data_IF_069389608359
#
_entry.id   IF_069389608359
#
_cell.length_a   1.000
_cell.length_b   1.000
_cell.length_c   1.000
_cell.angle_alpha   90.00
_cell.angle_beta   90.00
_cell.angle_gamma   90.00
#
_symmetry.space_group_name_H-M   'P 1'
#
loop_
_entity.id
_entity.type
_entity.pdbx_description
1 polymer ?
#
# COMPACT_ATOMS: atom_id res chain seq x y z
N UNK A 1 -23.73 -17.69 -49.95
CA UNK A 1 -23.38 -16.67 -51.23
C UNK A 1 -21.44 -15.97 -50.82
N UNK A 2 -20.80 -16.40 -51.45
CA UNK A 2 -18.87 -16.51 -50.82
C UNK A 2 -19.02 -15.47 -52.24
N UNK A 3 -18.29 -14.22 -52.19
CA UNK A 3 -17.46 -13.44 -52.74
C UNK A 3 -16.09 -12.74 -52.37
N UNK A 4 -15.26 -13.64 -51.83
CA UNK A 4 -13.92 -12.47 -51.60
C UNK A 4 -12.79 -13.29 -52.82
N UNK A 5 -12.15 -12.26 -53.69
CA UNK A 5 -11.47 -12.85 -55.15
C UNK A 5 -9.90 -13.25 -54.58
N UNK A 6 -9.44 -14.32 -55.14
CA UNK A 6 -7.93 -14.79 -54.82
C UNK A 6 -7.41 -13.74 -55.90
N UNK A 7 -6.00 -13.47 -55.36
CA UNK A 7 -4.53 -13.09 -55.66
C UNK A 7 -3.57 -13.58 -54.51
N UNK A 8 -2.96 -14.04 -54.92
CA UNK A 8 -1.25 -14.17 -54.40
C UNK A 8 -1.13 -15.16 -53.17
N UNK A 9 -0.31 -16.46 -54.00
CA UNK A 9 -0.65 -17.46 -52.94
C UNK A 9 0.94 -17.03 -52.14
N UNK A 10 0.81 -16.79 -50.64
CA UNK A 10 1.70 -16.95 -49.73
C UNK A 10 0.76 -17.45 -48.05
N UNK A 11 0.25 -18.71 -47.66
CA UNK A 11 0.19 -19.02 -46.87
C UNK A 11 1.09 -18.36 -45.89
N UNK A 12 0.88 -17.20 -45.20
CA UNK A 12 1.19 -16.15 -43.95
C UNK A 12 0.62 -17.33 -42.92
N UNK A 13 1.09 -18.36 -42.30
CA UNK A 13 1.31 -19.34 -41.33
C UNK A 13 0.77 -18.34 -40.06
N UNK A 14 -0.42 -17.92 -39.75
CA UNK A 14 -0.85 -17.34 -38.58
C UNK A 14 0.30 -17.61 -37.18
N UNK A 15 0.88 -16.85 -37.18
CA UNK A 15 1.88 -16.88 -36.32
C UNK A 15 1.00 -16.56 -35.20
N UNK A 16 1.53 -17.18 -34.06
CA UNK A 16 0.61 -17.27 -33.00
C UNK A 16 0.68 -15.93 -32.13
N UNK A 17 -0.55 -15.35 -32.16
CA UNK A 17 -0.40 -13.95 -31.70
C UNK A 17 -0.15 -13.68 -29.71
N UNK A 18 -0.41 -14.93 -29.31
CA UNK A 18 -0.08 -15.19 -27.82
C UNK A 18 1.41 -14.35 -26.98
N UNK A 19 2.40 -14.54 -28.45
CA UNK A 19 2.95 -13.30 -28.01
C UNK A 19 3.39 -11.90 -27.95
N UNK A 20 2.20 -11.33 -28.86
CA UNK A 20 1.78 -9.95 -28.67
C UNK A 20 1.02 -9.38 -27.18
N UNK A 21 0.25 -10.54 -26.88
CA UNK A 21 -0.21 -10.00 -24.97
C UNK A 21 1.03 -10.47 -24.02
N UNK A 22 1.94 -11.04 -24.31
CA UNK A 22 2.91 -11.47 -22.88
C UNK A 22 3.49 -10.57 -23.36
N UNK A 23 4.13 -8.85 -23.70
CA UNK A 23 5.05 -8.35 -23.74
C UNK A 23 4.66 -7.08 -23.66
N UNK A 24 3.18 -6.81 -23.42
CA UNK A 24 2.69 -5.69 -23.06
C UNK A 24 2.13 -5.06 -22.01
N UNK A 25 2.72 -5.52 -20.81
CA UNK A 25 2.82 -5.08 -19.62
C UNK A 25 3.04 -3.47 -19.83
N UNK A 26 2.49 -2.59 -20.36
CA UNK A 26 2.48 -1.21 -20.00
C UNK A 26 2.66 -0.74 -18.62
N UNK A 27 3.94 -0.40 -18.52
CA UNK A 27 4.36 -0.02 -16.80
C UNK A 27 3.46 1.29 -17.11
N UNK A 28 1.83 1.30 -16.67
CA UNK A 28 0.89 2.36 -16.12
C UNK A 28 1.39 2.59 -14.90
N UNK A 29 2.41 3.81 -15.46
CA UNK A 29 3.22 5.05 -14.38
C UNK A 29 1.76 5.21 -12.84
N UNK A 30 0.82 5.11 -13.77
CA UNK A 30 -0.80 5.82 -12.94
C UNK A 30 -1.36 4.87 -12.29
N UNK A 31 -1.55 3.63 -12.87
CA UNK A 31 -2.17 2.87 -11.94
C UNK A 31 -1.58 1.56 -11.42
N UNK A 32 -0.15 1.46 -11.75
CA UNK A 32 0.56 0.29 -11.50
C UNK A 32 1.94 0.20 -11.48
N UNK A 33 2.66 2.17 -10.86
CA UNK A 33 3.78 2.12 -10.71
C UNK A 33 4.66 0.83 -10.44
N UNK A 34 5.56 0.57 -10.79
CA UNK A 34 6.65 -0.80 -10.28
C UNK A 34 7.29 -0.52 -8.61
N UNK A 35 7.20 0.99 -8.46
CA UNK A 35 7.55 1.18 -7.28
C UNK A 35 6.93 1.37 -5.89
N UNK A 36 5.31 0.97 -6.10
CA UNK A 36 4.41 1.26 -4.99
C UNK A 36 3.99 0.40 -4.34
N UNK A 37 4.33 -0.70 -5.23
CA UNK A 37 4.20 -2.25 -4.44
C UNK A 37 5.42 -2.57 -3.24
N UNK A 38 4.94 -2.36 -1.97
CA UNK A 38 5.98 -3.17 -0.67
C UNK A 38 6.18 -4.99 -1.08
N UNK A 39 6.51 -5.43 0.07
CA UNK A 39 6.56 -7.12 0.12
C UNK A 39 5.43 -7.94 0.41
N UNK A 40 4.35 -7.00 0.56
CA UNK A 40 2.91 -7.79 0.58
C UNK A 40 2.17 -7.96 -1.32
N UNK A 41 2.83 -6.99 -1.60
CA UNK A 41 1.96 -6.66 -3.13
C UNK A 41 0.81 -5.71 -3.20
N UNK A 42 0.28 -5.41 -2.19
CA UNK A 42 -0.62 -4.73 -1.73
C UNK A 42 -0.03 -2.83 -1.95
N UNK A 43 -0.79 -2.23 -2.68
CA UNK A 43 -0.40 -1.10 -2.87
C UNK A 43 -1.28 -0.23 -1.78
N UNK A 44 -1.13 0.57 -1.44
CA UNK A 44 -1.66 1.97 -0.26
C UNK A 44 -3.40 2.48 -0.67
N UNK A 45 -3.60 2.76 -1.69
CA UNK A 45 -4.54 3.39 -2.04
C UNK A 45 -5.56 1.83 -2.05
N UNK A 46 -5.03 0.35 -2.14
CA UNK A 46 -5.98 -0.86 -2.33
C UNK A 46 -6.52 -0.19 -0.51
N UNK A 47 -5.99 -0.26 0.59
CA UNK A 47 -6.35 0.31 1.93
C UNK A 47 -6.78 1.06 2.44
N UNK A 48 -6.45 2.37 1.59
CA UNK A 48 -7.11 3.60 2.19
C UNK A 48 -8.14 4.14 1.57
N UNK A 49 -8.62 3.36 0.03
CA UNK A 49 -9.95 3.88 -0.64
C UNK A 49 -11.11 3.00 0.31
N UNK A 50 -10.68 2.28 0.96
CA UNK A 50 -11.88 1.55 2.02
C UNK A 50 -11.87 2.32 3.53
N UNK A 51 -11.12 2.89 3.73
CA UNK A 51 -10.83 3.00 5.23
C UNK A 51 -12.12 5.24 5.23
N UNK A 52 -12.22 5.50 6.68
CA UNK A 52 -12.44 6.83 6.91
C UNK A 52 -10.95 7.99 6.96
N UNK A 53 -11.24 8.67 6.71
CA UNK A 53 -10.41 9.99 6.14
C UNK A 53 -9.01 9.58 7.35
N UNK A 54 -9.53 10.09 8.57
CA UNK A 54 -7.83 9.88 9.62
C UNK A 54 -7.41 8.73 9.56
N UNK A 55 -8.12 7.48 9.88
CA UNK A 55 -7.42 6.37 9.57
C UNK A 55 -6.99 5.64 8.47
N UNK A 56 -7.06 6.08 7.08
CA UNK A 56 -6.26 5.51 6.37
C UNK A 56 -5.27 6.90 5.88
N UNK A 57 -5.72 8.23 6.53
CA UNK A 57 -3.97 8.68 6.98
C UNK A 57 -3.30 8.19 7.16
N UNK A 58 -3.76 7.33 8.64
CA UNK A 58 -2.98 7.12 10.09
C UNK A 58 -2.29 5.34 9.13
N UNK A 59 -2.62 4.83 8.33
CA UNK A 59 -2.37 3.71 8.23
C UNK A 59 -1.19 3.99 6.35
N UNK A 60 -1.67 5.08 5.84
CA UNK A 60 -0.71 5.84 4.63
C UNK A 60 0.39 6.32 5.10
N UNK A 61 0.50 6.77 6.39
CA UNK A 61 2.08 7.21 7.50
C UNK A 61 2.65 6.19 7.70
N UNK A 62 1.74 5.04 8.42
CA UNK A 62 2.50 4.03 8.50
C UNK A 62 3.24 3.08 6.87
N UNK A 63 2.42 3.24 6.57
CA UNK A 63 2.97 2.17 5.30
C UNK A 63 3.63 2.97 4.31
N UNK A 64 3.94 4.01 4.30
CA UNK A 64 5.26 5.26 4.04
C UNK A 64 6.57 5.31 4.92
N UNK A 65 6.43 5.31 6.11
CA UNK A 65 7.65 5.32 7.27
C UNK A 65 8.36 4.23 6.43
N UNK A 66 10.10 4.94 6.34
CA UNK A 66 10.89 3.86 5.97
C UNK A 66 11.10 4.01 4.32
N UNK A 67 10.17 3.96 3.64
CA UNK A 67 10.27 3.72 2.16
C UNK A 67 10.28 5.01 1.38
N UNK A 68 9.93 6.50 1.87
CA UNK A 68 10.42 7.66 1.02
C UNK A 68 10.50 8.88 2.22
N UNK A 69 11.49 9.87 2.18
CA UNK A 69 11.94 11.42 2.70
C UNK A 69 11.93 10.33 4.12
N UNK A 70 11.74 11.33 5.75
CA UNK A 70 11.78 11.30 7.22
C UNK A 70 11.12 10.30 7.28
N UNK A 71 11.23 9.23 8.04
CA UNK A 71 10.38 8.28 8.92
C UNK A 71 9.67 8.09 9.54
N UNK A 72 10.95 9.45 10.54
CA UNK A 72 10.42 10.25 11.77
C UNK A 72 8.96 11.31 11.65
N UNK A 73 8.86 12.17 10.75
CA UNK A 73 7.76 12.80 10.20
C UNK A 73 6.67 12.16 9.70
N UNK A 74 6.74 11.15 9.05
CA UNK A 74 6.11 9.63 8.77
C UNK A 74 5.13 9.59 9.87
N UNK A 75 6.19 9.36 10.85
CA UNK A 75 5.24 8.52 12.15
C UNK A 75 4.81 9.45 12.87
N UNK A 76 5.12 10.54 13.14
CA UNK A 76 4.56 11.66 13.63
C UNK A 76 3.19 12.02 13.15
N UNK A 77 3.15 12.30 11.83
CA UNK A 77 1.68 12.44 11.15
C UNK A 77 0.74 11.19 11.40
N UNK A 78 1.60 10.01 11.24
CA UNK A 78 0.56 8.68 11.75
C UNK A 78 0.12 8.86 12.93
N UNK A 79 0.82 9.38 14.18
CA UNK A 79 0.38 9.41 15.62
C UNK A 79 -0.86 10.53 16.04
N UNK A 80 -0.70 11.78 14.91
CA UNK A 80 -1.85 12.69 14.44
C UNK A 80 -3.05 12.55 14.08
N UNK A 81 -2.49 11.62 12.81
CA UNK A 81 -4.16 10.89 12.68
C UNK A 81 -4.59 9.80 13.10
N UNK A 82 -4.12 9.08 14.10
CA UNK A 82 -4.69 7.90 15.01
C UNK A 82 -5.26 9.10 15.97
N UNK A 83 -4.78 10.06 16.79
CA UNK A 83 -5.73 11.03 17.41
C UNK A 83 -6.97 10.97 17.17
N UNK A 84 -6.67 11.55 15.85
CA UNK A 84 -7.78 12.42 15.41
C UNK A 84 -9.23 11.19 14.66
N UNK A 85 -8.47 9.61 14.20
CA UNK A 85 -9.49 8.84 14.02
C UNK A 85 -10.15 8.10 15.81
N UNK A 86 -9.43 8.75 16.50
CA UNK A 86 -10.18 8.28 17.87
C UNK A 86 -11.19 8.93 18.17
N UNK A 87 -11.25 10.27 17.93
CA UNK A 87 -11.33 11.80 18.35
C UNK A 87 -13.13 11.43 17.21
N UNK A 88 -12.81 11.57 16.44
CA UNK A 88 -13.91 10.78 15.24
C UNK A 88 -14.85 9.89 15.45
N UNK A 89 -14.21 8.76 15.96
CA UNK A 89 -14.18 7.45 16.31
C UNK A 89 -14.99 6.54 15.08
N UNK A 90 -13.58 6.77 14.37
CA UNK A 90 -13.38 6.02 12.83
C UNK A 90 -13.06 4.03 13.44
N UNK A 91 -14.17 4.06 12.69
CA UNK A 91 -14.00 1.98 12.66
C UNK A 91 -13.19 2.02 11.64
N UNK A 92 -12.59 0.36 11.44
CA UNK A 92 -12.18 -0.26 10.14
C UNK A 92 -12.63 -1.49 10.27
N UNK A 93 -13.54 -0.88 8.89
CA UNK A 93 -14.16 -2.55 8.62
C UNK A 93 -13.61 -3.37 7.82
N UNK A 94 -13.89 -5.18 8.14
CA UNK A 94 -13.58 -6.32 7.20
C UNK A 94 -12.28 -6.08 6.60
N UNK A 95 -12.99 -5.95 5.13
CA UNK A 95 -12.12 -5.25 4.02
C UNK A 95 -10.76 -4.59 3.67
N UNK A 96 -10.57 -3.55 3.98
CA UNK A 96 -8.90 -2.82 5.11
C UNK A 96 -8.44 -3.45 6.24
N UNK A 97 -9.05 -4.28 7.03
CA UNK A 97 -8.50 -4.26 8.27
C UNK A 97 -8.03 -5.84 7.81
N UNK A 98 -8.51 -6.75 6.59
CA UNK A 98 -7.80 -7.86 5.96
C UNK A 98 -6.61 -7.27 5.70
N UNK A 99 -6.33 -6.49 4.81
CA UNK A 99 -5.63 -6.09 3.50
C UNK A 99 -4.24 -5.65 4.91
N UNK A 100 -4.23 -4.98 5.95
CA UNK A 100 -4.03 -3.81 6.71
C UNK A 100 -3.13 -5.35 7.24
N UNK A 101 -3.78 -6.36 7.91
CA UNK A 101 -3.08 -7.56 8.39
C UNK A 101 -2.23 -8.32 6.98
N UNK A 102 -1.99 -8.17 6.16
CA UNK A 102 -1.41 -8.58 4.92
C UNK A 102 -0.21 -7.86 4.78
N UNK A 103 -0.85 -6.62 4.98
CA UNK A 103 0.65 -5.42 5.22
C UNK A 103 1.47 -5.32 6.31
N UNK A 104 0.79 -6.00 7.20
CA UNK A 104 1.83 -5.61 8.54
C UNK A 104 2.46 -7.12 8.76
N UNK A 105 2.38 -7.82 7.80
CA UNK A 105 3.47 -9.37 7.96
C UNK A 105 4.79 -8.46 7.48
N UNK A 106 5.19 -7.77 6.58
CA UNK A 106 5.83 -7.45 5.94
C UNK A 106 6.80 -6.30 6.83
N UNK A 107 6.25 -6.01 8.19
CA UNK A 107 7.05 -4.86 8.66
C UNK A 107 7.23 -5.79 10.04
N UNK A 108 7.89 -4.59 10.54
CA UNK A 108 8.42 -5.39 11.76
C UNK A 108 8.39 -4.40 13.34
N UNK A 109 8.67 -4.17 14.48
CA UNK A 109 8.66 -3.84 15.52
C UNK A 109 7.26 -3.15 15.99
N UNK A 110 7.50 -1.79 16.13
CA UNK A 110 6.58 -1.30 16.62
C UNK A 110 5.98 -0.98 15.66
N UNK A 111 5.66 -0.59 14.37
CA UNK A 111 5.67 -0.34 12.75
C UNK A 111 4.47 -1.30 12.58
N UNK A 112 4.64 -2.66 13.06
CA UNK A 112 4.14 -4.14 12.92
C UNK A 112 2.76 -3.81 13.63
N UNK A 113 3.52 -3.56 14.79
CA UNK A 113 2.46 -3.90 16.15
C UNK A 113 0.83 -2.47 15.80
N UNK A 114 2.10 -0.97 15.76
CA UNK A 114 0.71 -0.22 15.23
C UNK A 114 -0.18 -0.72 14.09
N UNK A 115 -0.03 -1.33 13.01
CA UNK A 115 -0.56 -1.70 11.85
C UNK A 115 -1.67 -2.23 12.30
N UNK A 116 -1.78 -3.54 13.01
CA UNK A 116 -2.51 -3.94 13.74
C UNK A 116 -3.45 -3.49 14.64
N UNK A 117 -3.00 -3.00 15.57
CA UNK A 117 -4.02 -2.18 16.29
C UNK A 117 -4.64 -1.01 15.18
N UNK A 118 -3.85 -0.64 14.23
CA UNK A 118 -5.21 0.48 13.49
C UNK A 118 -6.09 -1.04 12.62
N UNK A 119 -5.43 -2.26 11.92
CA UNK A 119 -6.99 -2.71 11.83
C UNK A 119 -7.77 -3.19 12.56
N UNK A 120 -7.47 -3.14 13.94
CA UNK A 120 -8.66 -3.16 14.96
C UNK A 120 -9.14 -2.23 15.69
N UNK A 121 -8.98 -0.83 14.66
CA UNK A 121 -9.54 0.56 15.33
C UNK A 121 -9.45 0.68 16.71
N UNK A 122 -8.33 -0.16 17.24
CA UNK A 122 -7.96 0.58 18.48
C UNK A 122 -6.57 1.40 18.79
N UNK A 123 -6.91 2.96 18.23
CA UNK A 123 -6.40 4.14 18.10
C UNK A 123 -5.21 4.84 18.88
N UNK A 124 -5.72 4.54 20.03
CA UNK A 124 -5.22 4.73 21.28
C UNK A 124 -3.75 3.26 21.62
N UNK A 125 -4.07 2.73 21.19
CA UNK A 125 -2.98 1.51 21.04
C UNK A 125 -1.99 1.83 19.82
N UNK A 126 -2.24 2.37 18.81
CA UNK A 126 -1.64 2.30 17.84
C UNK A 126 -0.62 3.57 17.73
N UNK A 127 -1.32 4.10 18.74
CA UNK A 127 -0.63 5.78 18.67
C UNK A 127 0.75 5.75 19.60
N UNK A 128 0.17 4.85 20.29
CA UNK A 128 1.38 5.05 21.70
C UNK A 128 2.61 3.62 21.24
N UNK A 129 2.21 2.68 20.21
CA UNK A 129 3.31 1.68 19.14
C UNK A 129 3.78 2.71 18.41
N UNK A 130 3.22 4.16 17.76
CA UNK A 130 3.63 4.97 16.60
C UNK A 130 5.12 5.90 17.43
N UNK A 131 4.58 6.23 18.96
CA UNK A 131 5.48 7.24 19.62
C UNK A 131 6.33 6.27 20.34
N UNK A 132 6.70 5.29 20.29
CA UNK A 132 7.32 4.52 21.38
C UNK A 132 8.87 4.43 19.83
N UNK A 133 8.33 3.92 18.54
CA UNK A 133 8.67 3.89 17.49
C UNK A 133 9.83 5.57 17.19
N UNK A 134 8.76 6.47 17.20
CA UNK A 134 9.87 7.74 17.47
C UNK A 134 10.59 8.01 18.18
N UNK A 135 10.19 7.45 19.64
CA UNK A 135 11.15 7.98 20.63
C UNK A 135 12.63 6.83 20.68
N UNK A 136 12.37 5.59 19.89
CA UNK A 136 13.69 4.85 19.62
C UNK A 136 14.21 5.34 18.91
N UNK A 137 13.80 5.78 17.38
CA UNK A 137 14.22 6.57 16.33
C UNK A 137 15.54 7.58 16.80
N UNK A 138 14.60 8.70 17.49
CA UNK A 138 15.02 9.56 18.02
C UNK A 138 16.35 9.77 19.42
N UNK A 139 16.53 8.95 20.00
CA UNK A 139 17.55 8.20 20.75
C UNK A 139 18.61 7.84 19.73
N UNK A 140 18.41 6.59 18.85
CA UNK A 140 19.33 6.70 17.85
C UNK A 140 20.38 7.54 17.12
N UNK A 141 19.04 8.95 16.78
CA UNK A 141 19.93 10.43 16.17
C UNK A 141 20.78 10.86 17.20
N UNK A 142 20.92 10.40 18.69
CA UNK A 142 21.96 11.62 19.29
C UNK A 142 23.29 10.93 19.56
N UNK A 143 23.25 9.71 19.19
CA UNK A 143 24.46 8.53 19.54
C UNK A 143 25.44 8.51 18.19
N UNK A 144 24.90 9.40 17.17
CA UNK A 144 25.78 9.64 15.72
C UNK A 144 26.51 10.76 15.35
#
# INVERSE_FOLDING_TARGET
>A
MQYATVTGDRVVSTCDTSWLLDHYELHDMVNHPPHYKDASGIECIEVTSKMQFCGGNCFKYLYRAGKKGSTVEDLKKAAWYADKAWENEEVVLIAPMRLIEQVAVHREGNIKQAMLYVAEDFWAMAKRCIEAEIARLESEAVDD
#
